data_IF_763808070203
#
_entry.id   IF_763808070203
#
_cell.length_a   1.000
_cell.length_b   1.000
_cell.length_c   1.000
_cell.angle_alpha   90.00
_cell.angle_beta   90.00
_cell.angle_gamma   90.00
#
_symmetry.space_group_name_H-M   'P 1'
#
loop_
_entity.id
_entity.type
_entity.pdbx_description
1 polymer ?
#
# COMPACT_ATOMS: atom_id res chain seq x y z
N UNK A 1 -27.77 26.94 14.29
CA UNK A 1 -27.64 26.70 12.75
C UNK A 1 -25.64 26.54 12.63
N UNK A 2 -24.93 25.96 12.85
CA UNK A 2 -23.56 25.99 12.10
C UNK A 2 -23.28 24.38 13.20
N UNK A 3 -23.17 23.59 12.06
CA UNK A 3 -23.35 22.12 12.52
C UNK A 3 -21.40 21.96 12.37
N UNK A 4 -21.07 21.04 13.15
CA UNK A 4 -19.52 20.98 13.59
C UNK A 4 -19.06 20.03 12.75
N UNK A 5 -19.20 19.74 11.35
CA UNK A 5 -18.77 18.60 10.69
C UNK A 5 -17.19 18.71 11.11
N UNK A 6 -16.78 18.03 11.94
CA UNK A 6 -15.53 17.60 12.42
C UNK A 6 -14.97 16.28 11.23
N UNK A 7 -13.95 16.62 10.41
CA UNK A 7 -13.41 15.86 9.37
C UNK A 7 -12.08 15.80 10.43
N UNK A 8 -12.26 14.07 10.99
CA UNK A 8 -11.56 13.70 11.98
C UNK A 8 -10.55 12.94 11.25
N UNK A 9 -9.50 13.41 11.50
CA UNK A 9 -7.97 12.72 11.66
C UNK A 9 -7.86 11.63 11.93
N UNK A 10 -7.10 9.87 11.25
CA UNK A 10 -7.72 8.91 12.24
C UNK A 10 -6.60 9.46 13.20
N UNK A 11 -6.66 8.56 14.63
CA UNK A 11 -5.89 8.86 15.57
C UNK A 11 -4.72 7.92 15.35
N UNK A 12 -3.97 8.50 15.70
CA UNK A 12 -2.32 7.87 16.21
C UNK A 12 -2.30 7.72 17.45
N UNK A 13 -3.08 6.25 18.09
CA UNK A 13 -2.54 6.17 19.49
C UNK A 13 -1.50 4.67 19.70
N UNK A 14 -1.06 4.64 20.35
CA UNK A 14 -0.34 3.66 20.86
C UNK A 14 -0.59 3.02 22.00
N UNK A 15 -1.00 1.96 21.63
CA UNK A 15 -0.79 0.37 23.24
C UNK A 15 -0.55 -0.73 22.67
N UNK A 16 -0.16 -1.57 23.41
CA UNK A 16 -0.50 -3.00 23.48
C UNK A 16 -0.84 -3.78 22.58
N UNK A 17 0.06 -5.04 22.24
CA UNK A 17 -0.17 -6.79 22.43
C UNK A 17 -1.22 -7.33 22.03
N UNK A 18 -1.43 -8.41 20.67
CA UNK A 18 -2.67 -9.15 20.75
C UNK A 18 -3.53 -8.93 20.16
N UNK A 19 -3.82 -9.00 19.05
CA UNK A 19 -5.22 -9.27 18.68
C UNK A 19 -4.83 -9.53 16.91
N UNK A 20 -5.63 -11.05 17.01
CA UNK A 20 -6.17 -11.67 15.64
C UNK A 20 -6.80 -10.48 14.44
N UNK A 21 -6.68 -9.59 13.80
CA UNK A 21 -7.08 -8.76 13.27
C UNK A 21 -8.32 -9.52 12.61
N UNK A 22 -9.19 -9.27 13.02
CA UNK A 22 -10.95 -9.80 12.57
C UNK A 22 -11.26 -9.24 11.80
N UNK A 23 -10.08 -8.38 10.47
CA UNK A 23 -10.47 -7.45 9.49
C UNK A 23 -10.13 -8.90 7.89
N UNK A 24 -11.50 -8.83 7.06
CA UNK A 24 -11.53 -10.05 5.92
C UNK A 24 -10.50 -9.44 5.29
N UNK A 25 -10.15 -7.93 5.07
CA UNK A 25 -9.60 -7.30 3.83
C UNK A 25 -7.97 -8.03 4.24
N UNK A 26 -7.41 -7.75 5.48
CA UNK A 26 -6.00 -7.39 6.11
C UNK A 26 -5.86 -9.26 5.51
N UNK A 27 -4.30 -9.02 4.84
CA UNK A 27 -3.79 -10.38 5.21
C UNK A 27 -2.36 -10.53 5.13
N UNK A 28 -2.33 -11.24 6.69
CA UNK A 28 -0.43 -11.29 6.48
C UNK A 28 -0.26 -12.68 5.99
N UNK A 29 0.69 -12.32 5.13
CA UNK A 29 1.50 -13.80 4.54
C UNK A 29 3.04 -13.48 4.72
N UNK A 30 3.32 -15.01 4.76
CA UNK A 30 5.20 -14.94 4.95
C UNK A 30 5.91 -14.67 3.46
N UNK A 31 7.03 -14.73 3.56
CA UNK A 31 7.75 -14.04 2.99
C UNK A 31 8.47 -15.52 2.61
N UNK A 32 8.54 -15.78 1.00
CA UNK A 32 8.95 -16.90 0.57
C UNK A 32 10.46 -16.88 0.71
N UNK A 33 11.07 -15.80 0.72
CA UNK A 33 12.57 -15.60 0.88
C UNK A 33 13.52 -15.81 2.04
N UNK A 34 12.38 -15.66 3.39
CA UNK A 34 13.17 -16.25 5.01
C UNK A 34 13.16 -16.98 4.93
N UNK A 35 14.43 -17.57 4.61
CA UNK A 35 15.63 -18.58 5.27
C UNK A 35 16.19 -18.05 6.25
N UNK A 36 16.55 -18.40 7.64
CA UNK A 36 17.33 -17.68 8.56
C UNK A 36 16.93 -17.19 9.99
N UNK A 37 17.42 -17.18 10.90
CA UNK A 37 16.50 -17.75 12.03
C UNK A 37 16.35 -16.41 13.08
N UNK A 38 16.47 -15.65 12.66
CA UNK A 38 16.92 -13.63 13.33
C UNK A 38 16.21 -12.73 12.69
N UNK A 39 15.23 -11.48 13.64
CA UNK A 39 14.28 -10.97 13.31
C UNK A 39 15.33 -9.52 13.77
N UNK A 40 16.36 -9.65 12.50
CA UNK A 40 17.38 -8.35 12.11
C UNK A 40 16.02 -7.19 11.70
N UNK A 41 17.01 -5.77 12.04
CA UNK A 41 15.80 -4.31 11.58
C UNK A 41 15.61 -4.94 10.31
N UNK A 42 14.11 -4.54 10.08
CA UNK A 42 13.85 -4.46 8.17
C UNK A 42 14.69 -3.99 7.22
N UNK A 43 15.46 -2.76 7.82
CA UNK A 43 16.69 -2.13 6.77
C UNK A 43 18.15 -2.93 6.70
N UNK A 44 18.49 -3.79 7.77
CA UNK A 44 19.38 -4.93 7.54
C UNK A 44 18.96 -5.79 6.40
N UNK A 45 17.78 -6.70 6.37
CA UNK A 45 17.92 -7.50 5.50
C UNK A 45 17.21 -6.84 3.95
N UNK A 46 16.90 -5.91 3.62
CA UNK A 46 16.46 -4.60 2.70
C UNK A 46 18.17 -4.61 1.86
N UNK A 47 19.12 -4.86 2.62
CA UNK A 47 20.56 -4.30 2.06
C UNK A 47 21.14 -5.68 1.57
N UNK A 48 20.61 -6.82 2.40
CA UNK A 48 21.19 -8.41 1.98
C UNK A 48 20.25 -8.06 0.68
N UNK A 49 19.14 -7.98 0.32
CA UNK A 49 17.99 -8.28 -0.98
C UNK A 49 18.63 -7.30 -2.00
N UNK A 50 19.23 -6.20 -1.55
CA UNK A 50 19.82 -4.96 -2.53
C UNK A 50 21.10 -5.45 -3.62
N UNK A 51 21.81 -6.01 -2.52
CA UNK A 51 23.15 -6.77 -2.43
C UNK A 51 23.03 -8.06 -3.42
N UNK A 52 22.53 -8.95 -3.31
CA UNK A 52 21.81 -10.03 -3.73
C UNK A 52 21.55 -9.71 -5.46
N UNK A 53 20.80 -8.68 -5.15
CA UNK A 53 20.25 -8.34 -7.10
C UNK A 53 21.23 -7.60 -7.80
N UNK A 54 22.81 -7.55 -7.37
CA UNK A 54 23.50 -6.73 -7.56
C UNK A 54 24.78 -6.88 -9.07
N UNK A 55 24.50 -6.46 -10.03
CA UNK A 55 25.26 -5.93 -11.05
C UNK A 55 24.83 -5.52 -12.26
N UNK A 56 23.95 -3.84 -12.34
CA UNK A 56 24.19 -3.27 -13.56
C UNK A 56 23.74 -2.26 -13.15
N UNK A 57 24.10 -0.96 -12.50
CA UNK A 57 23.39 -0.06 -12.87
C UNK A 57 23.85 0.76 -13.64
N UNK A 58 23.45 1.04 -15.15
CA UNK A 58 23.59 2.18 -15.84
C UNK A 58 22.55 2.98 -15.46
N UNK A 59 22.73 4.20 -15.13
CA UNK A 59 21.58 5.60 -14.96
C UNK A 59 21.32 6.02 -16.04
N UNK A 60 19.83 5.05 -16.50
CA UNK A 60 18.86 6.24 -17.04
C UNK A 60 18.14 7.09 -16.34
N UNK A 61 18.95 8.36 -15.76
CA UNK A 61 18.27 9.71 -16.09
C UNK A 61 17.23 10.21 -17.10
N UNK A 62 16.31 10.28 -16.43
CA UNK A 62 14.92 11.04 -17.66
C UNK A 62 14.28 11.96 -16.55
N UNK A 63 14.33 13.24 -15.89
CA UNK A 63 13.43 14.13 -16.07
C UNK A 63 12.32 13.86 -15.22
N UNK A 64 12.38 14.66 -14.06
CA UNK A 64 10.90 15.58 -13.69
C UNK A 64 11.55 16.16 -12.25
N UNK A 65 11.76 17.90 -12.11
CA UNK A 65 11.64 18.95 -11.29
C UNK A 65 10.01 18.71 -10.64
N UNK A 66 9.11 18.39 -11.50
CA UNK A 66 7.59 17.74 -10.91
C UNK A 66 7.43 16.45 -10.23
N UNK A 67 8.92 15.96 -9.07
CA UNK A 67 9.11 14.88 -8.44
C UNK A 67 9.52 14.71 -7.82
N UNK A 68 10.35 15.72 -7.09
CA UNK A 68 11.60 15.89 -6.46
C UNK A 68 10.45 16.31 -4.66
N UNK A 69 9.64 17.04 -5.63
CA UNK A 69 8.45 17.45 -4.32
C UNK A 69 7.66 16.35 -3.37
N UNK A 70 6.87 15.77 -4.28
CA UNK A 70 6.60 14.73 -3.85
C UNK A 70 7.15 13.27 -3.20
N UNK A 71 7.82 13.05 -4.22
CA UNK A 71 9.34 12.24 -3.42
C UNK A 71 9.61 12.54 -2.19
N UNK A 72 10.06 13.78 -1.74
CA UNK A 72 10.86 14.14 -0.14
C UNK A 72 9.37 14.30 0.52
N UNK A 73 8.02 14.69 0.20
CA UNK A 73 6.96 14.49 1.13
C UNK A 73 6.64 13.05 1.79
N UNK A 74 6.60 12.05 0.12
CA UNK A 74 6.20 10.86 0.51
C UNK A 74 7.72 10.32 1.74
N UNK A 75 8.68 10.67 1.59
CA UNK A 75 9.79 10.28 2.58
C UNK A 75 9.52 10.80 3.89
N UNK A 76 9.16 11.72 3.84
CA UNK A 76 8.87 12.42 5.17
C UNK A 76 7.78 11.88 5.98
N UNK A 77 6.85 11.07 5.32
CA UNK A 77 5.49 10.48 5.94
C UNK A 77 6.00 9.20 7.03
N UNK A 78 7.00 8.72 6.40
CA UNK A 78 7.85 7.36 7.44
C UNK A 78 8.41 8.50 8.82
N UNK A 79 8.67 7.90 9.87
CA UNK A 79 9.64 8.24 11.08
C UNK A 79 10.85 8.31 10.85
N UNK A 80 11.01 7.03 9.50
CA UNK A 80 12.72 7.00 9.40
C UNK A 80 12.54 7.36 8.03
N UNK A 81 13.49 8.53 7.38
CA UNK A 81 13.82 8.45 6.18
C UNK A 81 14.71 7.74 5.67
N UNK A 82 15.07 7.15 5.81
CA UNK A 82 16.17 6.27 5.38
C UNK A 82 16.05 5.22 5.25
N UNK A 83 15.19 4.57 5.87
CA UNK A 83 14.29 3.12 6.20
C UNK A 83 12.83 3.58 4.87
N UNK A 84 12.17 4.85 4.74
CA UNK A 84 11.36 5.17 3.65
C UNK A 84 12.21 4.98 1.98
N UNK A 85 13.37 5.64 2.17
CA UNK A 85 14.18 5.43 0.75
C UNK A 85 14.76 3.91 0.29
N UNK A 86 15.16 3.37 1.37
CA UNK A 86 15.42 1.67 1.35
C UNK A 86 14.76 1.02 0.75
N UNK A 87 12.81 1.11 1.34
CA UNK A 87 12.14 0.33 0.92
C UNK A 87 11.64 0.81 -0.36
N UNK A 88 11.72 1.84 -0.86
CA UNK A 88 11.54 2.43 -2.08
C UNK A 88 13.02 2.15 -3.02
N UNK A 89 13.55 1.70 -2.99
CA UNK A 89 15.11 1.27 -3.86
C UNK A 89 14.44 -0.23 -3.99
N UNK A 90 14.09 -1.57 -2.67
CA UNK A 90 14.08 -2.89 -2.84
C UNK A 90 13.09 -3.09 -3.38
N UNK A 91 11.76 -2.08 -3.02
CA UNK A 91 10.73 -2.32 -4.68
C UNK A 91 10.97 -2.20 -5.87
N UNK A 92 12.10 -1.06 -5.70
CA UNK A 92 12.25 -0.72 -7.71
C UNK A 92 12.92 -1.93 -8.19
N UNK A 93 14.27 -2.45 -7.16
CA UNK A 93 14.47 -3.59 -7.51
C UNK A 93 13.83 -5.03 -7.79
N UNK A 94 12.98 -5.55 -6.74
CA UNK A 94 11.93 -6.75 -6.49
C UNK A 94 11.13 -6.12 -7.83
N UNK A 95 10.72 -4.86 -8.51
CA UNK A 95 9.74 -5.17 -9.44
C UNK A 95 10.51 -5.82 -10.91
N UNK A 96 12.02 -5.04 -10.92
CA UNK A 96 12.45 -5.03 -12.02
C UNK A 96 13.13 -7.05 -12.03
N UNK A 97 13.30 -7.03 -10.56
CA UNK A 97 13.34 -8.85 -10.58
C UNK A 97 12.76 -9.68 -11.11
N UNK A 98 11.26 -9.40 -10.43
CA UNK A 98 10.14 -9.99 -11.13
C UNK A 98 10.08 -9.95 -12.98
N UNK A 99 10.58 -9.10 -13.15
CA UNK A 99 10.22 -8.79 -14.53
C UNK A 99 9.01 -7.52 -15.30
N UNK A 100 8.81 -6.96 -14.21
CA UNK A 100 7.61 -5.56 -14.47
C UNK A 100 7.03 -5.13 -12.92
N UNK A 101 6.02 -4.37 -13.12
CA UNK A 101 5.09 -4.03 -12.26
C UNK A 101 3.85 -5.35 -12.07
N UNK A 102 3.16 -5.52 -13.24
CA UNK A 102 2.12 -6.74 -13.18
C UNK A 102 2.51 -8.03 -12.45
N UNK A 103 3.57 -8.93 -13.05
CA UNK A 103 4.72 -9.52 -12.41
C UNK A 103 4.50 -9.28 -11.06
N UNK A 104 4.88 -8.43 -10.42
CA UNK A 104 5.42 -8.32 -9.01
C UNK A 104 3.80 -8.55 -8.29
N UNK A 105 3.11 -7.73 -8.66
CA UNK A 105 1.21 -7.91 -8.64
C UNK A 105 0.83 -9.30 -8.40
N UNK A 106 1.26 -9.51 -9.56
CA UNK A 106 0.72 -11.39 -9.85
C UNK A 106 1.50 -12.24 -8.21
N UNK A 107 2.97 -12.00 -8.16
CA UNK A 107 3.39 -12.72 -7.06
C UNK A 107 3.16 -12.48 -6.10
N UNK A 108 2.72 -11.36 -5.94
CA UNK A 108 2.00 -10.89 -4.25
C UNK A 108 0.94 -11.02 -3.56
N UNK A 109 -0.33 -11.59 -4.79
CA UNK A 109 -1.66 -11.94 -4.69
C UNK A 109 -2.32 -12.49 -5.80
N UNK A 110 -1.52 -14.06 -6.36
CA UNK A 110 -1.77 -14.49 -7.50
C UNK A 110 -3.01 -13.81 -8.19
N UNK A 111 -2.93 -14.20 -9.55
CA UNK A 111 -3.84 -13.77 -10.22
C UNK A 111 -5.31 -14.38 -10.20
N UNK A 112 -6.24 -14.10 -10.69
CA UNK A 112 -7.49 -14.16 -10.65
C UNK A 112 -7.96 -13.97 -12.42
N UNK A 113 -8.84 -15.06 -12.80
CA UNK A 113 -9.31 -15.45 -14.22
C UNK A 113 -9.71 -14.11 -14.77
N UNK A 114 -9.19 -13.70 -15.79
CA UNK A 114 -9.10 -12.74 -16.07
C UNK A 114 -8.92 -11.34 -15.66
N UNK A 115 -8.14 -11.30 -14.58
CA UNK A 115 -7.65 -9.73 -13.89
C UNK A 115 -6.37 -9.82 -14.63
N UNK A 116 -6.32 -8.24 -14.78
CA UNK A 116 -5.32 -7.21 -15.10
C UNK A 116 -5.08 -6.06 -14.43
N UNK A 117 -3.68 -5.80 -14.26
CA UNK A 117 -3.30 -4.68 -13.24
C UNK A 117 -3.25 -3.40 -14.29
N UNK A 118 -3.91 -2.12 -13.60
CA UNK A 118 -4.39 -1.17 -14.36
C UNK A 118 -3.30 -0.24 -13.77
N UNK A 119 -3.09 0.08 -12.74
CA UNK A 119 -1.83 1.16 -12.33
C UNK A 119 -2.03 0.60 -10.95
N UNK A 120 -0.36 1.34 -10.25
CA UNK A 120 0.14 0.97 -8.78
C UNK A 120 0.78 2.55 -8.73
N UNK A 121 0.59 2.18 -6.87
CA UNK A 121 1.21 3.89 -6.65
C UNK A 121 1.37 3.55 -5.37
N UNK A 122 2.81 4.11 -5.00
CA UNK A 122 3.45 4.01 -3.73
C UNK A 122 2.89 5.36 -2.74
N UNK A 123 2.92 4.43 -1.64
CA UNK A 123 2.11 4.91 -0.76
C UNK A 123 2.01 4.55 0.57
N UNK A 124 1.41 5.12 1.71
CA UNK A 124 1.34 4.64 2.87
C UNK A 124 -0.14 3.92 3.54
N UNK A 125 -0.35 3.20 4.03
CA UNK A 125 -1.39 2.42 4.78
C UNK A 125 -1.19 2.79 5.82
N UNK A 126 -2.31 3.88 6.51
CA UNK A 126 -2.72 4.04 7.90
C UNK A 126 -3.29 3.30 8.74
N UNK A 127 -2.31 2.58 9.92
CA UNK A 127 -2.54 1.76 10.50
C UNK A 127 -2.43 2.19 12.20
N UNK A 128 -3.18 1.35 12.93
CA UNK A 128 -2.78 1.52 14.59
C UNK A 128 -1.49 1.82 14.80
N UNK A 129 -0.69 0.89 14.52
CA UNK A 129 1.07 0.80 14.68
C UNK A 129 1.65 1.80 13.97
N UNK A 130 0.74 2.92 13.11
CA UNK A 130 1.74 3.81 12.29
C UNK A 130 1.61 3.78 10.36
N UNK A 131 1.80 4.51 9.76
CA UNK A 131 2.19 4.26 8.20
C UNK A 131 2.83 3.22 8.54
N UNK A 132 2.22 2.44 7.18
CA UNK A 132 2.98 1.12 6.83
C UNK A 132 3.46 1.37 5.14
N UNK A 133 4.71 1.58 4.73
CA UNK A 133 4.86 2.25 3.61
C UNK A 133 4.43 0.63 2.61
N UNK A 134 4.31 0.89 1.05
CA UNK A 134 4.30 -0.30 0.27
C UNK A 134 3.30 0.48 -0.98
N UNK A 135 3.08 -0.58 -1.72
CA UNK A 135 2.35 -0.48 -2.92
C UNK A 135 1.13 -0.33 -3.10
N UNK A 136 0.04 -0.01 -3.08
CA UNK A 136 -1.32 0.44 -3.68
C UNK A 136 -1.14 -0.10 -5.18
N UNK A 137 -2.30 -1.23 -5.32
CA UNK A 137 -2.24 -1.55 -6.78
C UNK A 137 -3.58 -1.86 -7.21
N UNK A 138 -4.35 -1.27 -8.03
CA UNK A 138 -5.63 -0.63 -8.61
C UNK A 138 -5.21 -2.05 -9.93
N UNK A 139 -6.23 -3.08 -10.01
CA UNK A 139 -6.63 -3.94 -11.19
C UNK A 139 -8.10 -4.00 -11.60
N UNK A 140 -8.17 -4.87 -12.94
CA UNK A 140 -9.83 -4.64 -13.35
C UNK A 140 -10.24 -5.48 -12.24
N UNK A 141 -10.46 -6.36 -10.68
CA UNK A 141 -11.07 -6.85 -10.27
C UNK A 141 -11.20 -6.15 -8.76
N UNK A 142 -9.80 -5.76 -8.23
CA UNK A 142 -9.54 -5.69 -6.82
C UNK A 142 -8.74 -3.78 -6.62
N UNK A 143 -8.96 -3.76 -5.78
CA UNK A 143 -7.63 -2.63 -5.19
C UNK A 143 -6.42 -3.56 -3.25
N UNK A 144 -5.97 -3.57 -4.36
CA UNK A 144 -5.09 -4.38 -3.20
C UNK A 144 -3.44 -3.50 -2.84
N UNK A 145 -2.96 -3.52 -1.62
CA UNK A 145 -2.15 -2.75 -0.82
C UNK A 145 -0.77 -3.88 -0.02
N UNK A 146 0.28 -3.81 -0.78
CA UNK A 146 1.32 -4.51 -0.35
C UNK A 146 2.26 -3.96 0.27
N UNK A 147 3.00 -3.99 1.44
CA UNK A 147 4.15 -3.59 2.09
C UNK A 147 5.21 -3.55 1.63
N UNK A 148 6.16 -2.82 1.11
CA UNK A 148 6.99 -2.80 0.12
C UNK A 148 8.22 -3.53 0.88
N UNK A 149 7.93 -3.57 2.82
CA UNK A 149 8.88 -5.09 3.24
C UNK A 149 8.19 -5.79 4.23
N UNK A 150 8.73 -6.97 4.35
CA UNK A 150 8.06 -7.58 5.43
C UNK A 150 8.56 -6.92 7.02
N UNK A 151 7.55 -7.56 7.91
CA UNK A 151 8.05 -7.25 9.11
C UNK A 151 7.83 -8.25 10.29
N UNK A 152 8.77 -8.59 10.93
CA UNK A 152 9.29 -9.98 11.58
C UNK A 152 8.29 -10.60 12.90
N UNK A 153 7.56 -11.36 12.97
CA UNK A 153 6.66 -11.52 13.86
C UNK A 153 7.32 -12.77 14.59
N UNK A 154 6.35 -13.26 15.85
CA UNK A 154 6.78 -14.43 16.39
C UNK A 154 5.45 -15.56 15.31
N UNK A 155 5.97 -16.89 15.48
CA UNK A 155 4.84 -18.04 15.34
C UNK A 155 4.34 -18.40 17.33
N UNK A 156 3.19 -19.44 17.16
CA UNK A 156 2.78 -19.63 18.48
C UNK A 156 3.76 -20.52 18.86
N UNK A 157 4.60 -21.06 18.01
CA UNK A 157 6.34 -22.06 18.80
C UNK A 157 6.99 -21.46 18.47
N UNK A 158 7.42 -19.88 18.78
CA UNK A 158 7.79 -18.76 19.40
C UNK A 158 9.26 -18.65 18.15
N UNK A 159 9.12 -18.92 17.51
CA UNK A 159 9.75 -19.12 15.65
C UNK A 159 9.63 -17.21 15.34
N UNK A 160 10.57 -16.64 14.76
CA UNK A 160 10.74 -15.64 13.55
C UNK A 160 10.29 -15.99 12.95
N UNK A 161 8.59 -15.04 12.07
CA UNK A 161 8.31 -15.36 10.75
C UNK A 161 8.29 -13.85 10.09
N UNK A 162 8.71 -14.20 8.72
CA UNK A 162 8.36 -12.37 8.22
C UNK A 162 7.35 -12.50 7.59
N UNK A 163 6.47 -10.86 7.53
CA UNK A 163 5.36 -11.60 6.53
C UNK A 163 5.15 -9.94 6.11
N UNK A 164 4.55 -9.82 5.35
CA UNK A 164 3.79 -8.98 4.22
C UNK A 164 2.28 -8.64 5.07
N UNK A 165 2.47 -7.06 5.23
CA UNK A 165 1.33 -6.74 5.11
C UNK A 165 0.72 -6.21 4.07
N UNK A 166 -0.56 -6.90 3.93
CA UNK A 166 -1.78 -6.80 2.56
C UNK A 166 -3.14 -6.35 2.62
N UNK A 167 -3.42 -5.44 2.24
CA UNK A 167 -4.96 -5.14 2.27
C UNK A 167 -5.39 -5.47 0.90
N UNK A 168 -6.64 -6.32 0.69
CA UNK A 168 -7.36 -6.34 -0.60
C UNK A 168 -8.92 -6.26 -0.53
N UNK A 169 -9.15 -5.41 -0.91
CA UNK A 169 -10.80 -5.38 -1.51
C UNK A 169 -11.35 -5.18 -3.01
N UNK A 170 -12.34 -5.82 -3.19
CA UNK A 170 -12.75 -6.21 -4.26
C UNK A 170 -13.58 -5.14 -4.79
N UNK A 171 -13.83 -4.98 -5.98
CA UNK A 171 -14.32 -3.86 -6.74
C UNK A 171 -15.67 -3.93 -6.47
N UNK A 172 -16.25 -4.86 -6.52
CA UNK A 172 -18.16 -4.79 -5.93
C UNK A 172 -17.83 -4.33 -4.38
N UNK A 173 -16.88 -4.85 -3.73
CA UNK A 173 -17.35 -4.45 -2.50
C UNK A 173 -16.66 -3.21 -1.64
N UNK A 174 -16.48 -1.72 -2.94
CA UNK A 174 -16.01 -0.92 -2.93
C UNK A 174 -17.12 0.27 -3.09
N UNK A 175 -17.21 0.78 -1.65
CA UNK A 175 -18.45 1.54 -1.63
C UNK A 175 -18.18 3.33 -1.77
N UNK A 176 -16.96 3.35 -1.45
CA UNK A 176 -16.21 5.16 -1.76
C UNK A 176 -15.10 5.28 -1.32
N UNK A 177 -14.42 6.16 -2.45
CA UNK A 177 -13.15 6.96 -2.75
C UNK A 177 -12.89 8.05 -2.24
N UNK A 178 -12.96 8.77 -1.09
CA UNK A 178 -13.06 9.91 -1.00
C UNK A 178 -11.38 10.61 -0.75
N UNK A 179 -11.61 11.33 -1.67
CA UNK A 179 -10.17 12.65 -0.74
C UNK A 179 -10.57 13.62 0.27
N UNK A 180 -9.09 14.03 0.70
CA UNK A 180 -8.97 14.75 2.18
C UNK A 180 -7.74 15.26 2.61
N UNK A 181 -7.39 15.71 3.24
CA UNK A 181 -6.00 16.37 3.25
C UNK A 181 -5.98 16.72 5.12
N UNK A 182 -5.07 17.31 5.48
CA UNK A 182 -5.05 17.84 7.24
C UNK A 182 -5.28 19.18 6.56
N UNK A 183 -6.05 19.61 7.49
CA UNK A 183 -6.61 21.06 7.99
C UNK A 183 -5.35 22.10 8.35
N UNK A 184 -4.40 21.34 9.14
CA UNK A 184 -2.89 22.68 9.42
C UNK A 184 -2.21 22.32 8.65
N UNK A 185 -2.18 20.96 8.07
CA UNK A 185 -1.25 21.18 6.68
C UNK A 185 -1.84 20.87 5.38
N UNK A 186 -2.49 21.23 4.83
CA UNK A 186 -2.94 20.94 2.77
C UNK A 186 -1.68 20.05 2.35
N UNK A 187 -0.93 20.22 2.34
CA UNK A 187 0.11 19.53 1.84
C UNK A 187 0.03 17.94 1.60
N UNK A 188 -0.38 17.78 3.12
CA UNK A 188 -0.48 16.31 3.55
C UNK A 188 -1.83 15.76 3.28
N UNK A 189 -1.84 15.52 1.88
CA UNK A 189 -3.41 14.56 1.41
C UNK A 189 -3.54 13.13 1.61
N UNK A 190 -5.07 12.51 1.80
CA UNK A 190 -5.63 11.36 2.15
C UNK A 190 -6.62 10.69 1.11
N UNK A 191 -6.08 9.69 0.99
CA UNK A 191 -6.82 8.98 0.16
C UNK A 191 -7.84 8.10 0.86
N UNK A 192 -8.99 7.99 1.34
CA UNK A 192 -9.93 7.60 1.90
C UNK A 192 -11.10 6.09 1.40
N UNK A 193 -10.60 5.14 1.61
CA UNK A 193 -11.38 4.00 0.92
C UNK A 193 -12.62 3.54 1.94
N UNK A 194 -13.87 3.01 1.50
CA UNK A 194 -14.89 2.95 2.21
C UNK A 194 -15.54 1.36 1.25
N UNK A 195 -15.60 0.58 2.24
CA UNK A 195 -15.91 -0.41 1.54
C UNK A 195 -18.09 -0.74 2.07
N UNK A 196 -18.51 -1.88 1.90
CA UNK A 196 -20.45 -1.96 1.12
C UNK A 196 -20.29 -2.30 3.10
N UNK A 197 -19.49 -3.00 3.38
CA UNK A 197 -19.62 -3.45 4.87
C UNK A 197 -18.97 -2.61 5.93
N UNK A 198 -18.32 -1.80 5.58
CA UNK A 198 -18.39 -0.65 6.23
C UNK A 198 -16.63 -0.23 7.37
N UNK A 199 -16.25 -1.16 6.50
CA UNK A 199 -14.46 -1.02 6.47
C UNK A 199 -13.66 0.20 6.15
N UNK A 200 -13.01 0.77 7.02
CA UNK A 200 -12.04 1.91 6.20
C UNK A 200 -10.85 1.82 6.03
N UNK A 201 -10.16 2.28 5.08
CA UNK A 201 -8.45 2.43 4.77
C UNK A 201 -8.35 3.70 4.46
N UNK A 202 -7.38 4.38 5.21
CA UNK A 202 -6.75 5.54 4.86
C UNK A 202 -5.59 5.38 4.15
N UNK A 203 -5.03 5.96 3.13
CA UNK A 203 -3.62 5.93 2.63
C UNK A 203 -3.56 7.44 2.33
N UNK A 204 -2.43 7.49 2.62
CA UNK A 204 -1.29 8.69 2.56
C UNK A 204 -0.15 8.77 1.93
N UNK A 205 0.80 9.41 1.82
CA UNK A 205 2.17 9.95 1.15
C UNK A 205 2.09 9.40 0.00
N UNK A 206 0.92 9.87 -1.40
CA UNK A 206 1.54 9.53 -2.50
C UNK A 206 2.38 10.12 -3.38
N UNK A 207 3.02 9.50 -3.70
CA UNK A 207 3.76 10.15 -4.78
C UNK A 207 3.34 10.82 -6.40
N UNK A 208 1.95 10.44 -6.25
CA UNK A 208 1.34 10.62 -7.53
C UNK A 208 -0.28 10.70 -6.85
N UNK A 209 -0.34 11.38 -5.70
CA UNK A 209 -1.54 11.63 -5.28
C UNK A 209 -2.88 11.68 -6.31
N UNK A 210 -2.95 12.51 -7.46
CA UNK A 210 -3.97 13.20 -8.09
C UNK A 210 -4.23 11.74 -9.19
N UNK A 211 -3.17 11.06 -9.70
CA UNK A 211 -3.57 10.11 -10.41
C UNK A 211 -3.98 9.09 -10.01
N UNK A 212 -3.73 8.62 -8.55
CA UNK A 212 -4.17 7.52 -7.48
C UNK A 212 -5.79 7.93 -7.48
N UNK A 213 -6.17 9.03 -6.88
CA UNK A 213 -7.37 9.45 -6.69
C UNK A 213 -8.30 9.15 -8.28
N UNK A 214 -8.13 9.85 -9.19
CA UNK A 214 -8.56 9.78 -10.63
C UNK A 214 -8.85 8.33 -10.60
N UNK A 215 -7.55 7.73 -11.32
CA UNK A 215 -7.84 6.18 -11.14
C UNK A 215 -8.94 4.85 -10.28
N UNK A 216 -8.42 5.17 -8.96
CA UNK A 216 -9.64 5.03 -7.88
C UNK A 216 -11.15 5.18 -7.73
N UNK A 217 -11.38 6.43 -8.44
CA UNK A 217 -12.80 7.14 -8.83
C UNK A 217 -13.25 6.46 -9.91
N UNK A 218 -12.19 6.71 -10.93
CA UNK A 218 -13.05 6.19 -12.47
C UNK A 218 -13.21 4.31 -12.11
N UNK A 219 -12.50 3.98 -11.03
CA UNK A 219 -12.74 2.17 -10.96
C UNK A 219 -13.93 1.70 -10.47
N UNK A 220 -14.39 2.97 -9.27
CA UNK A 220 -15.39 3.07 -8.63
C UNK A 220 -16.76 3.06 -9.20
N UNK A 221 -16.43 4.08 -10.01
CA UNK A 221 -17.38 4.46 -11.28
C UNK A 221 -18.30 3.39 -12.00
N UNK A 222 -17.06 2.96 -12.67
CA UNK A 222 -17.25 1.58 -13.12
C UNK A 222 -17.76 0.51 -12.82
N UNK A 223 -17.40 0.26 -11.41
CA UNK A 223 -18.22 -1.10 -10.96
C UNK A 223 -20.00 -0.47 -10.59
N UNK A 224 -19.99 0.53 -9.92
CA UNK A 224 -21.24 1.15 -9.89
C UNK A 224 -22.02 0.91 -11.02
N UNK A 225 -22.11 1.39 -12.38
CA UNK A 225 -22.32 0.82 -13.54
C UNK A 225 -22.71 -0.56 -13.85
N UNK A 226 -22.00 -1.11 -13.88
CA UNK A 226 -21.86 -3.03 -13.95
C UNK A 226 -22.60 -3.35 -13.01
N UNK A 227 -22.97 -2.54 -12.07
CA UNK A 227 -24.14 -3.47 -10.68
C UNK A 227 -25.74 -2.93 -11.14
N UNK A 228 -25.70 -2.20 -12.06
CA UNK A 228 -26.78 -1.13 -12.49
C UNK A 228 -27.80 -2.09 -13.82
N UNK A 229 -26.83 -3.23 -14.65
CA UNK A 229 -27.23 -3.52 -15.97
C UNK A 229 -28.44 -4.79 -15.50
N UNK A 230 -28.48 -5.01 -14.35
CA UNK A 230 -29.24 -6.23 -14.37
C UNK A 230 -30.65 -5.56 -13.64
N UNK A 231 -31.56 -5.15 -14.27
CA UNK A 231 -33.11 -4.45 -14.42
C UNK A 231 -33.49 -3.93 -15.76
N UNK A 232 -33.92 -4.60 -16.95
CA UNK A 232 -34.70 -4.66 -17.99
C UNK A 232 -35.36 -5.84 -18.02
N UNK A 233 -36.15 -6.34 -17.54
CA UNK A 233 -37.06 -7.24 -18.28
C UNK A 233 -38.00 -6.92 -19.32
#
# INVERSE_FOLDING_TARGET
>A
MYNHSQSQVPPLTNNNHNQHTNNPYIIISPDPTSSYSSCKRPIDRMFDTLSRCGKRVEYATRKAEATAGDVWHHLRVSPSLTDAAMARLVQGTKVLAEGGLDHAFQQAFNILPGEELLNSYACYLSTTSGPVIGTLYLSTKRVAFCSDYSFCCYSSTGQPEWMYYKMVVQLDQLRAVNPSANRLNPSEKYIHIITRDGYEFWFMGFISYDKALKKLTEALQRACNSSGVVSRV
#
